data_IF_711555571896
#
_entry.id   IF_711555571896
#
_cell.length_a   1.000
_cell.length_b   1.000
_cell.length_c   1.000
_cell.angle_alpha   90.00
_cell.angle_beta   90.00
_cell.angle_gamma   90.00
#
_symmetry.space_group_name_H-M   'P 1'
#
loop_
_entity.id
_entity.type
_entity.pdbx_description
1 polymer ?
#
# COMPACT_ATOMS: atom_id res chain seq x y z
N UNK A 1 -60.74 -22.50 27.44
CA UNK A 1 -59.38 -21.34 27.82
C UNK A 1 -58.37 -22.64 27.37
N UNK A 2 -57.37 -21.58 26.57
CA UNK A 2 -56.42 -21.78 25.86
C UNK A 2 -55.11 -22.34 26.93
N UNK A 3 -54.56 -23.53 27.17
CA UNK A 3 -53.51 -23.25 28.25
C UNK A 3 -52.26 -22.49 27.59
N UNK A 4 -52.09 -21.63 28.26
CA UNK A 4 -50.80 -20.68 28.34
C UNK A 4 -49.61 -21.64 28.71
N UNK A 5 -48.84 -22.23 27.39
CA UNK A 5 -47.62 -22.78 27.92
C UNK A 5 -46.38 -22.34 28.41
N UNK A 6 -46.29 -22.68 29.72
CA UNK A 6 -45.02 -22.00 30.62
C UNK A 6 -43.77 -22.16 29.73
N UNK A 7 -43.47 -21.22 29.50
CA UNK A 7 -41.93 -21.55 28.37
C UNK A 7 -41.36 -22.08 29.31
N UNK A 8 -40.45 -23.66 29.44
CA UNK A 8 -39.64 -23.88 29.97
C UNK A 8 -38.30 -23.03 30.30
N UNK A 9 -37.58 -23.00 30.92
CA UNK A 9 -35.78 -22.35 31.36
C UNK A 9 -35.14 -23.61 30.82
N UNK A 10 -35.88 -24.82 29.95
CA UNK A 10 -35.02 -25.44 29.47
C UNK A 10 -34.53 -25.29 27.73
N UNK A 11 -36.06 -24.48 27.30
CA UNK A 11 -36.38 -24.35 26.10
C UNK A 11 -35.57 -22.72 25.56
N UNK A 12 -35.52 -22.06 26.90
CA UNK A 12 -34.87 -20.99 26.99
C UNK A 12 -33.48 -21.39 26.50
N UNK A 13 -32.84 -21.92 27.13
CA UNK A 13 -30.72 -22.21 27.02
C UNK A 13 -30.65 -23.26 26.21
N UNK A 14 -31.77 -23.75 25.34
CA UNK A 14 -31.57 -24.68 23.81
C UNK A 14 -31.55 -23.74 22.82
N UNK A 15 -32.77 -22.49 23.06
CA UNK A 15 -31.79 -21.18 22.10
C UNK A 15 -31.03 -21.18 22.39
N UNK A 16 -30.94 -20.35 23.51
CA UNK A 16 -29.41 -19.40 23.65
C UNK A 16 -28.07 -20.28 22.88
N UNK A 17 -28.28 -21.65 23.15
CA UNK A 17 -27.66 -22.24 22.69
C UNK A 17 -26.79 -22.65 21.56
N UNK A 18 -28.41 -22.25 20.24
CA UNK A 18 -28.42 -23.07 19.22
C UNK A 18 -28.29 -21.28 18.40
N UNK A 19 -28.29 -20.00 19.50
CA UNK A 19 -28.28 -18.86 18.09
C UNK A 19 -26.56 -18.79 18.65
N UNK A 20 -25.88 -18.55 20.12
CA UNK A 20 -24.54 -19.09 20.02
C UNK A 20 -23.78 -19.92 18.95
N UNK A 21 -24.12 -21.03 18.85
CA UNK A 21 -23.83 -22.20 17.67
C UNK A 21 -23.52 -21.45 16.47
N UNK A 22 -25.01 -20.75 16.53
CA UNK A 22 -24.95 -19.40 14.80
C UNK A 22 -24.01 -18.77 14.88
N UNK A 23 -24.12 -18.00 15.60
CA UNK A 23 -23.65 -16.47 15.72
C UNK A 23 -22.40 -16.46 15.36
N UNK A 24 -21.60 -17.30 16.36
CA UNK A 24 -20.05 -17.48 16.30
C UNK A 24 -19.36 -18.05 15.07
N UNK A 25 -19.76 -19.02 14.48
CA UNK A 25 -19.18 -18.91 13.09
C UNK A 25 -19.31 -17.87 11.87
N UNK A 26 -20.79 -16.92 12.09
CA UNK A 26 -21.18 -16.23 11.34
C UNK A 26 -19.96 -14.90 11.47
N UNK A 27 -19.54 -14.70 12.81
CA UNK A 27 -18.99 -13.58 13.27
C UNK A 27 -17.56 -13.57 13.06
N UNK A 28 -17.02 -15.04 12.80
CA UNK A 28 -15.63 -15.23 12.55
C UNK A 28 -15.59 -15.25 11.31
N UNK A 29 -16.83 -15.82 10.13
CA UNK A 29 -16.58 -15.59 8.66
C UNK A 29 -16.52 -14.07 9.06
N UNK A 30 -17.41 -13.28 8.74
CA UNK A 30 -17.20 -12.20 8.96
C UNK A 30 -15.92 -10.90 9.02
N UNK A 31 -15.57 -11.72 10.51
CA UNK A 31 -14.33 -10.90 11.11
C UNK A 31 -13.44 -11.09 9.78
N UNK A 32 -12.92 -12.89 9.29
CA UNK A 32 -11.82 -13.10 8.13
C UNK A 32 -11.95 -12.43 7.06
N UNK A 33 -13.49 -12.22 6.43
CA UNK A 33 -14.24 -11.67 5.47
C UNK A 33 -13.45 -10.07 5.34
N UNK A 34 -13.86 -9.18 6.34
CA UNK A 34 -13.48 -8.17 6.46
C UNK A 34 -12.01 -7.68 6.60
N UNK A 35 -11.29 -8.57 7.13
CA UNK A 35 -9.77 -8.39 7.08
C UNK A 35 -8.59 -8.67 5.73
N UNK A 36 -9.53 -9.55 5.23
CA UNK A 36 -9.24 -9.86 3.93
C UNK A 36 -9.51 -8.52 2.70
N UNK A 37 -10.41 -8.33 3.01
CA UNK A 37 -10.77 -6.87 2.04
C UNK A 37 -10.35 -5.51 2.57
N UNK A 38 -10.11 -5.70 3.44
CA UNK A 38 -9.13 -4.51 4.15
C UNK A 38 -7.10 -4.22 3.85
N UNK A 39 -7.25 -5.40 3.67
CA UNK A 39 -6.00 -6.06 3.24
C UNK A 39 -5.34 -5.48 1.69
N UNK A 40 -6.74 -5.93 1.10
CA UNK A 40 -6.76 -5.49 -0.17
C UNK A 40 -7.05 -4.39 -0.46
N UNK A 41 -7.24 -3.64 0.20
CA UNK A 41 -7.88 -2.25 -0.15
C UNK A 41 -6.35 -1.67 0.31
N UNK A 42 -6.11 -1.84 1.40
CA UNK A 42 -4.82 -1.08 1.50
C UNK A 42 -3.37 -1.48 0.77
N UNK A 43 -3.59 -2.08 0.19
CA UNK A 43 -2.73 -3.07 -1.01
C UNK A 43 -2.44 -2.47 -2.22
N UNK A 44 -4.01 -1.93 -2.75
CA UNK A 44 -4.24 -1.41 -3.82
C UNK A 44 -4.06 0.13 -3.57
N UNK A 45 -4.28 0.66 -2.60
CA UNK A 45 -4.36 2.35 -2.09
C UNK A 45 -2.90 2.44 -2.40
N UNK A 46 -2.37 2.01 -1.46
CA UNK A 46 0.01 1.77 -1.92
C UNK A 46 -0.21 1.62 -3.19
N UNK A 47 -0.33 0.89 -4.34
CA UNK A 47 0.09 0.72 -5.36
C UNK A 47 -0.17 1.81 -5.58
N UNK A 48 -1.48 2.58 -5.95
CA UNK A 48 -1.84 3.93 -6.66
C UNK A 48 -1.35 5.00 -6.21
N UNK A 49 -0.67 4.99 -5.05
CA UNK A 49 0.44 6.20 -4.79
C UNK A 49 1.95 5.76 -5.16
N UNK A 50 1.55 4.92 -5.28
CA UNK A 50 3.68 4.66 -5.80
C UNK A 50 3.33 4.91 -7.35
N UNK A 51 1.99 4.51 -8.11
CA UNK A 51 1.90 4.79 -9.57
C UNK A 51 1.99 6.23 -9.62
N UNK A 52 1.64 7.04 -8.77
CA UNK A 52 1.19 8.52 -8.81
C UNK A 52 2.75 9.10 -8.41
N UNK A 53 2.77 8.92 -7.75
CA UNK A 53 4.45 9.03 -7.41
C UNK A 53 5.97 8.64 -8.41
N UNK A 54 5.20 7.74 -9.27
CA UNK A 54 6.23 7.57 -10.17
C UNK A 54 5.82 8.50 -11.45
N UNK A 55 4.62 8.65 -11.81
CA UNK A 55 4.05 10.33 -12.93
C UNK A 55 4.95 11.40 -12.76
N UNK A 56 4.72 11.96 -11.28
CA UNK A 56 4.86 13.24 -10.88
C UNK A 56 6.35 13.03 -10.83
N UNK A 57 7.73 11.75 -10.65
CA UNK A 57 8.73 11.64 -10.86
C UNK A 57 8.93 12.00 -12.40
N UNK A 58 8.32 11.36 -13.13
CA UNK A 58 8.66 10.99 -14.76
C UNK A 58 8.27 12.43 -15.01
N UNK A 59 7.06 13.51 -14.32
CA UNK A 59 6.94 14.60 -15.08
C UNK A 59 7.63 15.50 -14.71
N UNK A 60 8.32 15.30 -13.69
CA UNK A 60 9.44 16.32 -13.11
C UNK A 60 10.85 15.94 -13.81
N UNK A 61 10.88 14.92 -14.18
CA UNK A 61 12.19 14.22 -14.60
C UNK A 61 12.19 14.77 -16.50
N UNK A 62 10.61 15.13 -17.08
CA UNK A 62 10.61 15.64 -18.46
C UNK A 62 10.96 17.20 -18.78
N UNK A 63 10.83 17.89 -16.65
CA UNK A 63 11.31 19.26 -17.01
C UNK A 63 12.76 19.41 -16.69
N UNK A 64 13.61 17.83 -16.41
CA UNK A 64 14.93 18.66 -15.71
C UNK A 64 15.81 17.66 -17.26
N UNK A 65 15.98 18.33 -18.27
CA UNK A 65 16.46 16.60 -19.22
C UNK A 65 17.84 16.83 -18.55
N UNK A 66 18.65 17.68 -18.06
CA UNK A 66 20.21 17.55 -17.77
C UNK A 66 20.42 17.09 -16.32
N UNK A 67 18.79 15.85 -16.04
CA UNK A 67 19.51 15.36 -14.47
C UNK A 67 20.58 14.61 -14.10
N UNK A 68 20.69 14.81 -13.09
CA UNK A 68 21.80 13.91 -12.52
C UNK A 68 21.86 12.92 -11.61
N UNK A 69 21.82 11.67 -11.98
CA UNK A 69 21.76 10.11 -11.15
C UNK A 69 23.00 10.36 -9.63
N UNK A 70 22.30 10.30 -8.15
CA UNK A 70 23.21 10.45 -7.68
C UNK A 70 24.36 9.42 -7.04
N UNK A 71 25.55 9.39 -6.79
CA UNK A 71 26.35 8.39 -6.40
C UNK A 71 26.06 7.11 -6.03
N UNK A 72 25.03 7.02 -5.41
CA UNK A 72 24.75 6.10 -4.56
C UNK A 72 23.17 5.28 -5.31
N UNK A 73 22.68 5.73 -6.37
CA UNK A 73 21.97 5.41 -7.14
C UNK A 73 20.70 6.10 -6.38
N UNK A 74 20.33 6.38 -4.98
CA UNK A 74 19.25 6.69 -4.65
C UNK A 74 18.52 8.28 -3.97
N UNK A 75 19.37 8.91 -5.30
CA UNK A 75 18.34 10.01 -5.48
C UNK A 75 18.54 11.00 -7.10
N UNK A 76 17.96 12.01 -7.38
CA UNK A 76 18.57 12.48 -8.59
C UNK A 76 18.26 14.01 -8.54
N UNK A 77 19.68 14.77 -8.96
CA UNK A 77 19.66 16.24 -9.25
C UNK A 77 19.12 16.76 -10.31
N UNK A 78 17.87 17.35 -10.21
CA UNK A 78 17.39 17.98 -11.20
C UNK A 78 18.43 19.48 -11.80
N UNK A 79 19.06 19.42 -11.05
CA UNK A 79 19.83 21.03 -11.10
C UNK A 79 19.07 21.99 -10.70
N UNK A 80 19.63 23.16 -10.49
CA UNK A 80 19.28 24.49 -9.98
C UNK A 80 18.81 24.57 -8.55
N UNK A 81 18.61 23.24 -7.62
CA UNK A 81 18.34 22.94 -6.22
C UNK A 81 16.95 21.96 -6.59
N UNK A 82 16.71 22.16 -7.54
CA UNK A 82 15.87 20.81 -8.11
C UNK A 82 16.49 19.39 -7.08
N UNK A 83 15.29 18.94 -6.49
CA UNK A 83 16.39 17.45 -6.32
C UNK A 83 14.89 16.55 -5.69
N UNK A 84 15.67 15.14 -6.41
CA UNK A 84 14.55 14.08 -5.69
C UNK A 84 15.69 13.27 -4.74
N UNK A 85 14.93 12.82 -3.48
CA UNK A 85 16.19 12.01 -2.70
C UNK A 85 15.26 11.27 -2.06
N UNK A 86 15.50 9.71 -1.43
CA UNK A 86 15.17 8.91 -0.31
C UNK A 86 16.20 9.59 0.64
N UNK A 87 15.63 9.98 2.29
CA UNK A 87 16.24 9.66 3.06
C UNK A 87 15.56 9.50 4.31
N UNK A 88 15.83 8.88 5.82
CA UNK A 88 14.92 8.65 6.32
C UNK A 88 13.61 8.00 5.80
N UNK A 89 13.68 6.73 5.66
CA UNK A 89 12.49 5.98 4.96
C UNK A 89 11.46 7.05 3.79
N UNK A 90 11.68 8.49 3.66
CA UNK A 90 10.84 8.98 2.99
C UNK A 90 11.45 9.46 1.46
N UNK A 91 10.54 8.82 0.25
CA UNK A 91 10.90 9.45 -0.97
C UNK A 91 10.95 10.86 -1.01
N UNK A 92 11.68 12.04 -1.25
CA UNK A 92 11.05 13.38 -1.63
C UNK A 92 11.29 13.78 -2.78
N UNK A 93 10.26 14.73 -3.22
CA UNK A 93 10.41 15.40 -4.24
C UNK A 93 10.59 17.23 -4.15
N UNK A 94 12.00 17.89 -4.01
CA UNK A 94 12.02 18.94 -4.15
C UNK A 94 11.35 19.69 -2.44
N UNK A 95 12.44 18.39 -1.47
CA UNK A 95 11.56 18.53 -0.08
C UNK A 95 10.08 18.16 0.53
N UNK A 96 9.12 17.80 -0.45
CA UNK A 96 7.75 17.12 -0.30
C UNK A 96 8.38 15.78 -0.73
N UNK A 97 7.51 15.07 0.30
CA UNK A 97 7.24 13.26 0.62
C UNK A 97 6.20 12.67 -0.50
N UNK A 98 6.47 11.99 -1.49
CA UNK A 98 5.62 11.56 -2.48
C UNK A 98 4.84 10.58 -1.51
N UNK A 99 5.34 9.63 -0.38
CA UNK A 99 4.19 8.62 -0.53
C UNK A 99 3.85 8.68 1.22
N UNK A 100 3.28 8.03 1.64
CA UNK A 100 2.59 8.45 3.05
C UNK A 100 3.28 7.35 3.81
N UNK A 101 3.25 6.04 3.26
CA UNK A 101 4.14 4.98 3.28
C UNK A 101 5.58 5.32 3.86
N UNK A 102 6.43 4.40 4.56
CA UNK A 102 7.88 4.58 4.73
C UNK A 102 8.34 3.70 3.45
N UNK A 103 9.38 3.85 3.04
CA UNK A 103 9.97 3.71 2.11
C UNK A 103 10.98 3.22 2.13
N UNK A 104 11.40 1.79 2.13
CA UNK A 104 12.64 0.90 2.73
C UNK A 104 13.67 0.84 1.63
N UNK A 105 13.40 1.12 0.64
CA UNK A 105 14.57 0.84 -0.84
C UNK A 105 14.32 2.27 -1.87
N UNK A 106 15.04 3.20 -2.59
CA UNK A 106 14.65 3.74 -3.57
C UNK A 106 15.37 3.85 -4.46
N UNK A 107 15.89 3.22 -5.59
CA UNK A 107 17.02 3.07 -6.63
C UNK A 107 16.48 3.65 -7.73
N UNK A 108 17.60 4.10 -8.31
CA UNK A 108 17.59 4.62 -10.21
C UNK A 108 18.88 3.75 -10.43
N UNK A 109 18.43 3.10 -11.75
CA UNK A 109 19.06 2.55 -12.58
C UNK A 109 18.82 3.17 -14.22
N UNK A 110 20.52 3.81 -14.68
CA UNK A 110 20.14 3.78 -15.88
C UNK A 110 20.02 2.81 -16.92
N UNK A 111 19.50 2.80 -17.75
CA UNK A 111 18.85 1.93 -19.02
C UNK A 111 20.20 2.15 -20.11
N UNK A 112 20.13 1.00 -20.79
CA UNK A 112 20.47 1.53 -22.45
C UNK A 112 19.81 1.79 -22.63
N UNK A 113 19.89 2.73 -24.24
CA UNK A 113 19.34 3.49 -25.00
C UNK A 113 18.62 4.64 -24.19
N UNK A 114 19.24 5.60 -22.86
CA UNK A 114 18.81 6.67 -22.95
C UNK A 114 17.03 6.84 -21.94
N UNK A 115 17.22 5.79 -21.22
CA UNK A 115 16.00 5.72 -20.00
C UNK A 115 16.49 5.44 -18.13
N UNK A 116 15.87 5.61 -17.76
CA UNK A 116 16.01 5.27 -16.66
C UNK A 116 14.92 4.46 -15.76
N UNK A 117 15.15 3.25 -14.37
CA UNK A 117 14.13 2.45 -14.23
C UNK A 117 14.02 2.59 -12.83
N UNK A 118 13.22 3.31 -12.12
CA UNK A 118 13.09 3.25 -10.48
C UNK A 118 12.66 1.67 -10.09
N UNK A 119 13.67 1.59 -9.06
CA UNK A 119 12.80 0.65 -7.99
C UNK A 119 12.70 1.32 -6.81
N UNK A 120 11.47 0.75 -6.34
CA UNK A 120 10.58 1.56 -5.16
C UNK A 120 10.33 0.25 -4.79
N UNK A 121 10.86 -0.35 -3.10
CA UNK A 121 10.30 -1.19 -2.37
C UNK A 121 10.01 0.15 -0.83
N UNK A 122 8.49 -0.14 -0.51
CA UNK A 122 7.76 0.42 0.35
C UNK A 122 7.34 -0.81 1.39
N UNK A 123 6.86 -0.16 2.86
CA UNK A 123 6.54 -0.99 3.81
C UNK A 123 5.10 -0.63 4.04
N UNK A 124 4.10 -1.22 3.88
CA UNK A 124 2.76 -1.08 3.76
C UNK A 124 2.23 -1.21 5.41
N UNK A 125 1.83 -0.89 6.05
CA UNK A 125 0.66 -0.83 7.37
C UNK A 125 -0.47 -1.31 6.86
N UNK A 126 -0.88 -2.87 6.65
CA UNK A 126 -1.73 -3.37 6.82
C UNK A 126 -3.02 -3.11 8.04
N UNK A 127 -2.38 -3.08 9.20
CA UNK A 127 -2.79 -3.38 10.13
C UNK A 127 -1.83 -2.63 11.45
N UNK A 128 -2.67 -1.91 12.55
CA UNK A 128 -1.82 -1.94 13.78
C UNK A 128 -1.16 -2.99 14.70
N UNK A 129 -2.09 -4.40 14.03
CA UNK A 129 -1.37 -5.86 15.10
C UNK A 129 -0.82 -6.21 13.72
N UNK A 130 -0.60 -6.25 12.37
CA UNK A 130 0.03 -7.18 11.60
C UNK A 130 1.32 -6.65 10.86
N UNK A 131 1.67 -7.60 10.16
CA UNK A 131 2.78 -7.31 9.97
C UNK A 131 3.59 -6.53 8.45
N UNK A 132 4.75 -5.10 8.40
CA UNK A 132 4.35 -4.66 7.24
C UNK A 132 4.57 -5.29 6.17
N UNK A 133 3.66 -5.54 4.66
CA UNK A 133 3.66 -5.70 3.97
C UNK A 133 4.65 -5.60 3.17
N UNK A 134 5.85 -5.98 2.54
CA UNK A 134 7.17 -5.21 1.63
C UNK A 134 6.31 -5.11 0.19
N UNK A 135 6.36 -4.46 -0.38
CA UNK A 135 5.91 -4.18 -1.89
C UNK A 135 6.84 -3.23 -2.46
N UNK A 136 7.23 -4.29 -3.50
CA UNK A 136 8.53 -3.81 -4.90
C UNK A 136 7.63 -3.43 -6.03
N UNK A 137 7.55 -2.12 -6.83
CA UNK A 137 7.63 -1.35 -7.50
C UNK A 137 8.37 -0.87 -8.65
N UNK A 138 8.27 -0.89 -9.80
CA UNK A 138 9.49 -0.88 -10.80
C UNK A 138 8.88 -0.41 -12.07
N UNK A 139 9.54 0.71 -11.96
CA UNK A 139 8.68 1.88 -12.97
C UNK A 139 10.19 2.78 -13.93
N UNK A 140 9.78 2.25 -15.65
CA UNK A 140 10.81 2.88 -16.41
C UNK A 140 10.52 3.99 -16.72
N UNK A 141 10.91 4.90 -17.50
CA UNK A 141 11.42 6.18 -18.14
C UNK A 141 12.43 6.26 -19.02
N UNK A 142 11.54 6.26 -20.44
CA UNK A 142 10.51 6.51 -20.68
C UNK A 142 9.71 5.10 -20.69
N UNK A 143 8.32 5.32 -20.30
CA UNK A 143 7.04 4.28 -20.14
C UNK A 143 7.68 3.19 -21.69
N UNK A 144 7.79 2.15 -21.01
CA UNK A 144 7.97 1.09 -22.24
C UNK A 144 6.74 0.10 -22.34
N UNK A 145 5.50 0.30 -22.69
CA UNK A 145 4.98 -1.20 -22.50
C UNK A 145 3.56 -0.48 -22.28
N UNK A 146 1.91 -1.37 -22.98
CA UNK A 146 0.93 -1.05 -23.11
C UNK A 146 0.29 -0.51 -21.63
N UNK A 147 -1.13 -0.06 -21.55
CA UNK A 147 -1.81 0.24 -20.72
C UNK A 147 -2.56 -1.13 -20.29
#
# INVERSE_FOLDING_TARGET
MTPRRAFTLVEIIVVLCLMGILIVPVGTVMEVGYRHFTTLSRQADAKTECQHASELIFGWLAQHPKYRIDTDNHGIDGGAGARLRWQDQKLRLEGKSLLDWPVRDFSVTPRPGGGITLNLEAEVLLDSRRPLMRMHEIYDYPRVGPW
#
